data_IF_768762030160
#
_entry.id   IF_768762030160
#
_cell.length_a   1.000
_cell.length_b   1.000
_cell.length_c   1.000
_cell.angle_alpha   90.00
_cell.angle_beta   90.00
_cell.angle_gamma   90.00
#
_symmetry.space_group_name_H-M   'P 1'
#
loop_
_entity.id
_entity.type
_entity.pdbx_description
1 polymer ?
#
# COMPACT_ATOMS: atom_id res chain seq x y z
N UNK A 1 -24.06 4.22 -0.99
CA UNK A 1 -23.08 4.30 -1.92
C UNK A 1 -23.21 2.87 -2.79
N UNK A 2 -22.66 1.56 -2.95
CA UNK A 2 -23.14 0.60 -3.49
C UNK A 2 -24.52 -0.06 -4.02
N UNK A 3 -25.51 0.43 -3.18
CA UNK A 3 -27.14 0.53 -3.51
C UNK A 3 -27.56 0.74 -4.59
N UNK A 4 -27.12 2.62 -4.14
CA UNK A 4 -27.15 3.07 -5.31
C UNK A 4 -26.86 2.72 -6.38
N UNK A 5 -25.32 2.51 -6.94
CA UNK A 5 -24.91 2.10 -7.99
C UNK A 5 -25.39 0.79 -8.52
N UNK A 6 -26.41 -0.16 -7.56
CA UNK A 6 -27.04 -1.12 -8.12
C UNK A 6 -28.30 -1.13 -8.36
N UNK A 7 -28.98 0.09 -8.03
CA UNK A 7 -30.33 0.40 -8.98
C UNK A 7 -30.37 0.83 -10.53
N UNK A 8 -29.30 0.60 -10.65
CA UNK A 8 -28.80 1.27 -12.53
C UNK A 8 -27.76 -0.21 -13.10
N UNK A 9 -28.38 -1.41 -12.32
CA UNK A 9 -27.51 -2.55 -12.97
C UNK A 9 -26.23 -2.20 -13.53
N UNK A 10 -25.40 -1.46 -12.79
CA UNK A 10 -23.92 -1.47 -12.78
C UNK A 10 -23.24 -1.87 -11.70
N UNK A 11 -22.06 -2.28 -11.98
CA UNK A 11 -21.21 -3.10 -10.76
C UNK A 11 -20.05 -1.83 -9.69
N UNK A 12 -20.41 -1.80 -8.38
CA UNK A 12 -19.43 -1.21 -7.58
C UNK A 12 -17.98 -1.64 -7.56
N UNK A 13 -17.26 -0.86 -7.60
CA UNK A 13 -15.60 -0.88 -7.62
C UNK A 13 -15.02 -0.55 -5.91
N UNK A 14 -14.18 -0.85 -5.50
CA UNK A 14 -13.59 -0.41 -4.12
C UNK A 14 -12.27 -0.09 -5.05
N UNK A 15 -11.36 0.85 -4.38
CA UNK A 15 -9.75 0.49 -4.58
C UNK A 15 -9.14 0.89 -3.11
N UNK A 16 -8.78 -0.09 -2.81
CA UNK A 16 -8.37 -0.42 -1.32
C UNK A 16 -6.59 0.06 -1.52
N UNK A 17 -6.42 1.58 -0.65
CA UNK A 17 -4.90 1.82 -0.62
C UNK A 17 -4.31 1.92 1.16
N UNK A 18 -3.04 1.70 0.96
CA UNK A 18 -2.50 2.03 2.11
C UNK A 18 -0.88 2.83 1.43
N UNK A 19 -1.31 4.84 1.84
CA UNK A 19 -0.23 5.36 1.43
C UNK A 19 0.85 5.64 1.71
N UNK A 20 1.42 4.28 2.71
CA UNK A 20 2.91 4.37 3.01
C UNK A 20 3.25 5.67 3.42
N UNK A 21 4.81 5.90 2.88
CA UNK A 21 5.26 7.07 3.14
C UNK A 21 4.90 8.39 2.34
N UNK A 22 3.57 8.27 1.58
CA UNK A 22 2.56 9.64 0.66
C UNK A 22 1.71 10.08 1.94
N UNK A 23 1.91 9.41 3.11
CA UNK A 23 1.01 9.65 3.82
C UNK A 23 1.34 10.61 5.17
N UNK A 24 1.22 11.84 5.81
CA UNK A 24 1.89 12.54 6.77
C UNK A 24 0.55 12.44 7.83
N UNK A 25 -0.36 11.52 8.15
CA UNK A 25 -0.88 10.79 9.05
C UNK A 25 -1.33 12.08 10.14
N UNK A 26 -1.51 13.17 9.80
CA UNK A 26 -1.94 14.21 10.83
C UNK A 26 -3.11 13.79 11.69
N UNK A 27 -4.10 13.03 11.46
CA UNK A 27 -5.61 12.85 11.59
C UNK A 27 -4.70 11.69 12.81
N UNK A 28 -4.42 10.91 12.21
CA UNK A 28 -4.48 9.13 13.21
C UNK A 28 -3.15 9.14 13.98
N UNK A 29 -1.97 9.86 13.93
CA UNK A 29 -0.70 10.14 14.45
C UNK A 29 0.15 8.64 14.44
N UNK A 30 -0.55 7.94 13.85
CA UNK A 30 1.05 7.18 13.65
C UNK A 30 2.38 7.33 12.52
N UNK A 31 3.25 6.62 12.79
CA UNK A 31 4.35 6.79 12.12
C UNK A 31 4.43 6.14 11.10
N UNK A 32 4.11 6.93 9.83
CA UNK A 32 4.40 6.25 8.46
C UNK A 32 5.09 5.27 8.25
N UNK A 33 5.06 4.36 7.47
CA UNK A 33 5.84 2.94 6.92
C UNK A 33 6.10 3.10 5.35
N UNK A 34 6.96 2.35 5.37
CA UNK A 34 7.45 2.16 4.24
C UNK A 34 8.59 0.87 3.49
N UNK A 35 8.66 0.63 2.45
CA UNK A 35 9.47 -0.80 2.26
C UNK A 35 10.89 -0.62 2.52
N UNK A 36 11.95 0.66 3.18
CA UNK A 36 12.65 1.31 3.32
C UNK A 36 12.66 2.70 3.48
N UNK A 37 12.91 3.36 4.74
CA UNK A 37 12.91 4.22 5.52
C UNK A 37 13.52 5.42 4.87
N UNK A 38 12.46 6.32 4.88
CA UNK A 38 12.81 7.74 4.09
C UNK A 38 12.14 9.02 4.36
N UNK A 39 12.24 10.21 4.50
CA UNK A 39 11.19 11.37 4.83
C UNK A 39 9.77 10.82 3.80
N UNK A 40 8.97 11.71 4.51
CA UNK A 40 7.47 11.24 3.77
C UNK A 40 7.57 12.59 2.79
N UNK A 41 6.57 12.19 2.19
CA UNK A 41 6.42 12.97 1.03
C UNK A 41 6.02 14.25 1.06
N UNK A 42 6.71 15.40 0.05
CA UNK A 42 5.87 16.62 0.41
C UNK A 42 7.07 17.69 1.30
N UNK A 43 6.84 18.76 1.91
CA UNK A 43 7.61 19.35 2.86
C UNK A 43 6.82 18.94 3.70
N UNK A 44 6.95 18.11 4.46
CA UNK A 44 6.02 17.24 5.40
C UNK A 44 7.40 17.01 6.34
N UNK A 45 7.49 17.41 7.60
CA UNK A 45 8.70 16.68 8.55
C UNK A 45 9.17 15.90 9.21
N UNK A 46 7.84 14.58 8.94
CA UNK A 46 8.38 13.40 9.04
C UNK A 46 9.58 12.59 8.23
N UNK A 47 9.37 11.37 9.38
CA UNK A 47 10.54 10.31 8.32
C UNK A 47 9.23 9.28 8.22
N UNK A 48 9.25 8.45 7.36
CA UNK A 48 8.79 6.85 7.09
C UNK A 48 9.56 5.96 7.86
N UNK A 49 9.42 4.91 8.33
CA UNK A 49 10.10 3.87 8.97
C UNK A 49 10.20 2.46 7.90
N UNK A 50 11.48 2.09 7.97
CA UNK A 50 11.45 0.81 7.24
C UNK A 50 10.17 -0.09 8.38
N UNK A 51 9.50 -0.93 7.60
CA UNK A 51 8.71 -1.76 7.93
C UNK A 51 9.97 -3.45 8.05
N UNK A 52 9.19 -3.85 9.35
CA UNK A 52 9.63 -4.98 9.54
C UNK A 52 8.53 -6.07 8.78
N UNK A 53 9.21 -7.25 9.61
CA UNK A 53 8.37 -8.43 9.49
C UNK A 53 7.15 -8.53 9.69
N UNK A 54 6.81 -8.27 10.81
CA UNK A 54 5.54 -8.03 11.88
C UNK A 54 4.72 -6.70 10.71
N UNK A 55 5.28 -5.84 10.52
CA UNK A 55 5.00 -4.56 9.89
C UNK A 55 4.21 -5.26 8.28
N UNK A 56 5.30 -6.21 7.81
CA UNK A 56 4.24 -6.55 6.54
C UNK A 56 3.22 -7.86 6.55
N UNK A 57 3.43 -8.19 8.06
CA UNK A 57 2.46 -9.70 8.47
C UNK A 57 1.28 -8.46 8.72
N UNK A 58 1.08 -7.37 9.26
CA UNK A 58 -0.12 -6.43 9.76
C UNK A 58 -0.36 -6.10 8.28
N UNK A 59 0.33 -5.41 7.70
CA UNK A 59 -0.12 -5.00 6.58
C UNK A 59 -1.03 -6.00 5.40
N UNK A 60 -0.61 -6.93 5.10
CA UNK A 60 -1.31 -8.23 4.76
C UNK A 60 -2.81 -8.14 5.30
N UNK A 61 -2.62 -8.34 6.49
CA UNK A 61 -3.72 -8.63 7.76
C UNK A 61 -5.05 -7.44 7.16
N UNK A 62 -3.92 -6.00 7.47
CA UNK A 62 -5.40 -5.26 7.26
C UNK A 62 -5.99 -5.21 5.89
N UNK A 63 -5.02 -5.56 4.40
CA UNK A 63 -5.45 -5.61 3.49
C UNK A 63 -6.40 -6.56 2.93
N UNK A 64 -6.02 -7.40 3.87
CA UNK A 64 -7.37 -8.58 3.63
C UNK A 64 -8.98 -8.41 4.61
N UNK A 65 -8.55 -8.23 5.84
CA UNK A 65 -9.52 -7.56 6.45
C UNK A 65 -10.30 -6.15 5.90
N UNK A 66 -9.78 -5.19 4.76
CA UNK A 66 -10.24 -4.39 4.19
C UNK A 66 -11.12 -4.85 2.81
N UNK A 67 -10.76 -6.32 2.33
CA UNK A 67 -11.48 -6.78 1.31
C UNK A 67 -12.73 -7.80 1.69
N UNK A 68 -12.36 -7.77 3.02
CA UNK A 68 -13.80 -8.62 3.92
C UNK A 68 -14.48 -7.56 3.96
N UNK A 69 -14.62 -6.45 4.50
CA UNK A 69 -15.41 -5.49 4.70
C UNK A 69 -15.97 -4.75 3.66
N UNK A 70 -15.25 -4.81 1.97
CA UNK A 70 -15.35 -4.73 1.03
C UNK A 70 -16.51 -5.59 0.54
N UNK A 71 -16.39 -6.57 0.64
CA UNK A 71 -17.32 -7.64 0.69
C UNK A 71 -18.67 -7.33 1.42
N UNK A 72 -18.82 -7.31 2.70
CA UNK A 72 -19.95 -7.03 3.20
C UNK A 72 -20.62 -5.71 3.12
N UNK A 73 -19.69 -4.61 2.88
CA UNK A 73 -20.64 -3.47 1.96
C UNK A 73 -21.37 -3.65 0.42
N UNK A 74 -20.88 -4.69 0.02
CA UNK A 74 -21.84 -5.10 -1.41
C UNK A 74 -20.79 -4.69 -2.63
N UNK A 75 -19.64 -4.39 -2.35
CA UNK A 75 -18.22 -3.94 -3.46
C UNK A 75 -18.31 -5.18 -4.25
N UNK A 76 -18.49 -5.34 -6.03
CA UNK A 76 -18.11 -6.14 -6.96
C UNK A 76 -16.67 -6.78 -7.16
N UNK A 77 -16.25 -5.59 -6.92
CA UNK A 77 -15.17 -5.38 -7.34
C UNK A 77 -14.00 -4.80 -6.48
N UNK A 78 -12.70 -5.46 -5.94
CA UNK A 78 -11.66 -4.82 -5.13
C UNK A 78 -10.49 -4.48 -5.94
N UNK A 79 -10.30 -3.59 -6.05
CA UNK A 79 -8.97 -3.32 -6.70
C UNK A 79 -8.06 -3.09 -5.60
N UNK A 80 -6.98 -3.86 -6.35
CA UNK A 80 -5.49 -3.41 -5.32
C UNK A 80 -4.55 -2.01 -6.01
N UNK A 81 -4.81 -0.98 -5.07
CA UNK A 81 -3.95 0.22 -5.63
C UNK A 81 -2.36 0.16 -5.63
N UNK A 82 -1.63 -0.18 -6.62
CA UNK A 82 -0.40 -0.13 -7.07
C UNK A 82 0.36 0.45 -8.02
N UNK A 83 -0.47 1.75 -8.35
CA UNK A 83 0.04 2.74 -9.62
C UNK A 83 0.44 3.68 -8.42
N UNK A 84 1.11 4.73 -9.26
CA UNK A 84 1.23 6.03 -9.09
C UNK A 84 2.29 6.56 -8.37
N UNK A 85 3.17 5.85 -7.55
CA UNK A 85 3.93 5.78 -6.60
C UNK A 85 3.63 6.14 -5.67
N UNK A 86 2.19 5.78 -5.27
CA UNK A 86 1.69 6.45 -4.48
C UNK A 86 0.49 5.49 -3.18
N UNK A 87 1.07 4.15 -3.56
CA UNK A 87 0.73 2.82 -2.67
C UNK A 87 2.01 1.97 -2.24
N UNK A 88 1.83 1.40 -1.18
CA UNK A 88 2.31 0.74 -0.66
C UNK A 88 2.80 -0.70 -1.74
N UNK A 89 1.69 -1.72 -2.07
CA UNK A 89 2.20 -2.37 -3.00
C UNK A 89 3.39 -1.85 -3.96
N UNK A 90 3.29 -0.54 -4.66
CA UNK A 90 4.08 0.03 -5.65
C UNK A 90 5.55 0.10 -5.07
N UNK A 91 5.62 0.91 -3.75
CA UNK A 91 6.69 0.86 -3.53
C UNK A 91 7.34 -0.15 -3.00
N UNK A 92 7.00 -1.39 -2.60
CA UNK A 92 7.66 -2.23 -2.88
C UNK A 92 8.21 -2.93 -3.89
N UNK A 93 7.33 -2.88 -5.25
CA UNK A 93 7.72 -3.11 -6.27
C UNK A 93 9.31 -2.42 -7.03
N UNK A 94 8.88 -1.35 -6.91
CA UNK A 94 9.78 0.03 -7.38
C UNK A 94 11.22 -0.38 -6.68
N UNK A 95 12.36 -0.78 -7.54
CA UNK A 95 14.01 -0.49 -7.26
C UNK A 95 14.57 1.29 -6.60
N UNK A 96 13.55 2.29 -6.86
CA UNK A 96 13.50 3.45 -6.15
C UNK A 96 13.20 3.87 -4.74
N UNK A 97 12.06 2.78 -4.68
CA UNK A 97 11.56 3.31 -3.27
C UNK A 97 12.05 1.80 -2.30
N UNK A 98 12.46 0.86 -2.52
CA UNK A 98 12.88 -0.21 -2.30
C UNK A 98 14.20 -0.72 -2.34
N UNK A 99 14.37 -0.29 -1.00
CA UNK A 99 16.25 -0.74 -1.45
C UNK A 99 16.89 -2.16 0.05
N UNK A 100 15.32 -2.96 0.43
CA UNK A 100 15.72 -3.82 1.38
C UNK A 100 17.03 -5.10 0.66
N UNK A 101 17.39 -5.84 1.53
CA UNK A 101 18.40 -7.11 1.01
C UNK A 101 17.44 -8.37 1.44
N UNK A 102 16.06 -8.54 2.04
CA UNK A 102 16.19 -9.22 2.82
C UNK A 102 14.61 -9.59 1.70
N UNK A 103 14.24 -11.14 1.98
CA UNK A 103 13.52 -11.82 0.92
C UNK A 103 11.97 -11.09 0.26
N UNK A 104 12.02 -9.90 0.99
CA UNK A 104 11.17 -8.55 0.39
C UNK A 104 11.91 -7.52 -0.70
N UNK A 105 13.01 -7.75 -1.26
CA UNK A 105 13.72 -7.06 -2.10
C UNK A 105 13.08 -7.06 -3.32
N UNK A 106 12.35 -8.28 -3.84
CA UNK A 106 12.08 -8.52 -4.67
C UNK A 106 10.68 -9.52 -5.50
N UNK A 107 10.77 -9.48 -7.01
CA UNK A 107 9.11 -10.23 -7.03
C UNK A 107 9.92 -11.78 -7.63
N UNK A 108 10.80 -11.95 -7.74
CA UNK A 108 11.18 -12.99 -8.95
C UNK A 108 12.47 -14.04 -8.66
N UNK A 109 12.80 -13.69 -7.78
CA UNK A 109 13.65 -14.33 -6.79
C UNK A 109 15.40 -14.24 -7.91
N UNK A 110 15.41 -13.43 -8.90
CA UNK A 110 16.89 -13.44 -9.63
C UNK A 110 17.42 -12.17 -8.92
N UNK A 111 18.94 -12.15 -9.10
CA UNK A 111 19.90 -10.99 -8.34
C UNK A 111 19.75 -10.51 -9.24
N UNK A 112 20.05 -8.83 -9.04
CA UNK A 112 19.90 -8.07 -9.90
C UNK A 112 21.19 -7.34 -10.57
N UNK A 113 21.35 -7.25 -11.41
CA UNK A 113 22.73 -6.66 -11.97
C UNK A 113 22.71 -5.41 -11.18
N UNK A 114 24.11 -4.86 -10.78
CA UNK A 114 24.43 -3.99 -10.12
C UNK A 114 23.77 -2.72 -10.77
N UNK A 115 23.25 -1.74 -10.10
CA UNK A 115 23.43 -0.50 -10.92
C UNK A 115 24.60 0.10 -11.31
N UNK A 116 24.64 0.06 -12.82
CA UNK A 116 25.57 0.98 -13.21
C UNK A 116 25.98 2.64 -13.00
#
# INVERSE_FOLDING_TARGET
>A
MTKEVHKHDSLAGIELTHMGYHAGNYIGREVAIAPSGKPVYGNIPFHARTMDKTDIADYRRWHRNAAIRAKKASFDIVCVYAGHSLSLPMHFLSPRHNHRTDEYDRLDGKPRAPAA
#
